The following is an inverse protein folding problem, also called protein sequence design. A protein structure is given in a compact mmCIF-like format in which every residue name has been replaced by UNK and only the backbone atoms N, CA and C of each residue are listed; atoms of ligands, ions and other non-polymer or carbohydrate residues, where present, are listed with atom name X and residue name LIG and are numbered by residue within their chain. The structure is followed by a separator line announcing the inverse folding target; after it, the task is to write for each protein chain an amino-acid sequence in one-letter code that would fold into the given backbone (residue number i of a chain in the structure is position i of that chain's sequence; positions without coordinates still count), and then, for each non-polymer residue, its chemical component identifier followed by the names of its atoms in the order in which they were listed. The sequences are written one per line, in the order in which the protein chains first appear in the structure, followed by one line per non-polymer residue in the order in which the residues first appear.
data_IF_235331095354
#
_entry.id   IF_235331095354
#
_cell.length_a   1.000
_cell.length_b   1.000
_cell.length_c   1.000
_cell.angle_alpha   90.00
_cell.angle_beta   90.00
_cell.angle_gamma   90.00
#
_symmetry.space_group_name_H-M   'P 1'
#
loop_
_entity.id
_entity.type
_entity.pdbx_description
1 polymer ?
#
# COMPACT_ATOMS: atom_id res chain seq x y z
N UNK A 1 20.21 -8.35 -9.97
CA UNK A 1 20.65 -7.33 -8.69
C UNK A 1 21.50 -8.45 -7.63
N UNK A 2 22.76 -7.65 -7.36
CA UNK A 2 23.04 -8.90 -6.14
C UNK A 2 22.37 -7.58 -5.21
N UNK A 3 21.98 -8.31 -3.18
CA UNK A 3 21.64 -7.43 -2.04
C UNK A 3 22.97 -6.78 -2.02
N UNK A 4 22.48 -5.07 -1.70
CA UNK A 4 23.10 -4.58 -1.27
C UNK A 4 22.95 -3.14 -0.01
N UNK A 5 23.36 -3.07 1.16
CA UNK A 5 22.97 -2.52 2.09
C UNK A 5 22.93 -0.83 1.74
N UNK A 6 24.34 -0.08 0.45
CA UNK A 6 24.18 1.21 0.42
C UNK A 6 23.39 1.49 -0.80
N UNK A 7 22.46 0.11 -1.20
CA UNK A 7 21.92 0.59 -2.70
C UNK A 7 20.85 1.86 -2.17
N UNK A 8 20.96 2.78 -3.42
CA UNK A 8 19.57 3.73 -3.17
C UNK A 8 18.42 2.95 -3.65
N UNK A 9 17.10 3.94 -3.28
CA UNK A 9 16.06 3.29 -3.31
C UNK A 9 15.70 4.11 -4.84
N UNK A 10 15.54 3.08 -5.79
CA UNK A 10 14.41 3.78 -6.84
C UNK A 10 13.31 2.85 -6.90
N UNK A 11 12.33 3.67 -7.97
CA UNK A 11 11.16 3.38 -7.87
C UNK A 11 10.87 2.48 -9.00
N UNK A 12 11.43 2.42 -9.85
CA UNK A 12 11.63 1.68 -11.33
C UNK A 12 10.51 -0.10 -11.71
N UNK A 13 11.32 -0.20 -11.06
CA UNK A 13 11.13 -2.13 -10.70
C UNK A 13 9.75 -2.34 -9.60
N UNK A 14 9.47 -1.13 -8.69
CA UNK A 14 8.33 -1.17 -7.93
C UNK A 14 7.04 -0.56 -8.51
N UNK A 15 7.38 0.48 -9.49
CA UNK A 15 6.14 1.12 -10.24
C UNK A 15 5.59 0.16 -11.00
N UNK A 16 6.62 -0.69 -12.00
CA UNK A 16 6.39 -1.96 -13.05
C UNK A 16 5.37 -2.81 -12.32
N UNK A 17 5.99 -3.15 -10.96
CA UNK A 17 4.99 -4.32 -10.43
C UNK A 17 3.60 -3.55 -9.93
N UNK A 18 3.68 -2.55 -9.77
CA UNK A 18 2.35 -1.94 -9.41
C UNK A 18 1.26 -1.51 -10.60
N UNK A 19 2.07 -0.97 -11.61
CA UNK A 19 0.99 -0.78 -12.81
C UNK A 19 -0.16 -2.07 -13.01
N UNK A 20 0.75 -3.43 -13.14
CA UNK A 20 -0.14 -4.53 -13.14
C UNK A 20 -1.03 -4.89 -11.99
N UNK A 21 -0.54 -4.51 -10.93
CA UNK A 21 -1.51 -4.89 -9.92
C UNK A 21 -2.29 -3.74 -9.40
N UNK A 22 -2.18 -2.63 -10.27
CA UNK A 22 -3.60 -1.19 -10.28
C UNK A 22 -4.46 -2.04 -11.25
N UNK A 23 -3.69 -2.36 -12.61
CA UNK A 23 -4.97 -2.86 -13.70
C UNK A 23 -6.01 -4.03 -13.36
N UNK A 24 -5.25 -5.05 -12.46
CA UNK A 24 -5.89 -6.08 -11.42
C UNK A 24 -6.60 -5.14 -10.80
N UNK A 25 -6.52 -4.66 -10.22
CA UNK A 25 -7.53 -4.58 -9.06
C UNK A 25 -8.51 -3.57 -9.67
N UNK A 26 -8.17 -2.79 -10.65
CA UNK A 26 -9.55 -2.24 -11.73
C UNK A 26 -10.21 -2.82 -12.03
N UNK A 27 -9.80 -4.07 -12.74
CA UNK A 27 -10.63 -5.03 -13.55
C UNK A 27 -11.92 -5.36 -12.66
N UNK A 28 -10.93 -5.91 -11.06
CA UNK A 28 -11.88 -7.01 -10.34
C UNK A 28 -13.03 -5.41 -9.79
N UNK A 29 -12.68 -4.30 -9.55
CA UNK A 29 -13.43 -3.30 -8.92
C UNK A 29 -14.86 -2.95 -10.02
N UNK A 30 -14.77 -2.67 -11.34
CA UNK A 30 -15.60 -2.71 -12.59
C UNK A 30 -16.60 -4.01 -12.46
N UNK A 31 -16.07 -5.14 -12.42
CA UNK A 31 -16.66 -6.51 -12.19
C UNK A 31 -18.03 -6.18 -11.00
N UNK A 32 -17.10 -6.05 -9.97
CA UNK A 32 -18.31 -5.68 -8.36
C UNK A 32 -19.35 -4.57 -8.62
N UNK A 33 -19.09 -3.31 -9.69
CA UNK A 33 -19.62 -2.31 -9.82
C UNK A 33 -20.60 -2.30 -11.27
N UNK A 34 -20.77 -3.61 -11.84
CA UNK A 34 -21.17 -3.68 -13.24
C UNK A 34 -21.06 -2.78 -14.49
N UNK A 35 -19.62 -2.39 -14.56
CA UNK A 35 -18.86 -2.00 -15.50
C UNK A 35 -18.79 -0.19 -14.62
N UNK A 36 -18.45 -0.08 -13.60
CA UNK A 36 -18.16 1.24 -12.79
C UNK A 36 -17.17 0.22 -12.09
N UNK A 37 -16.02 1.11 -11.45
CA UNK A 37 -14.78 0.49 -10.42
C UNK A 37 -15.65 0.72 -9.43
N UNK A 38 -15.68 -0.08 -8.39
CA UNK A 38 -16.29 -0.08 -6.98
C UNK A 38 -14.93 -0.42 -5.75
N UNK A 39 -15.14 0.14 -5.03
CA UNK A 39 -13.64 -0.07 -4.19
C UNK A 39 -14.55 0.46 -2.52
N UNK A 40 -13.72 -0.16 -1.50
CA UNK A 40 -13.71 0.31 -0.55
C UNK A 40 -12.28 0.58 -0.12
N UNK A 41 -12.82 2.43 0.97
CA UNK A 41 -12.20 2.82 1.68
C UNK A 41 -10.58 2.22 2.65
N UNK A 42 -9.69 1.82 2.72
CA UNK A 42 -8.91 1.15 3.45
C UNK A 42 -9.24 1.43 4.95
N UNK A 43 -9.20 2.94 4.92
CA UNK A 43 -8.89 3.33 6.04
C UNK A 43 -10.30 3.96 7.02
N UNK A 44 -11.27 4.49 5.96
CA UNK A 44 -12.89 4.58 6.38
C UNK A 44 -13.89 3.52 6.25
N UNK A 45 -13.72 3.00 5.14
CA UNK A 45 -14.90 1.77 4.88
C UNK A 45 -15.51 2.41 3.98
N UNK A 46 -15.72 3.56 3.79
CA UNK A 46 -16.51 4.25 2.91
C UNK A 46 -16.50 3.33 1.49
N UNK A 47 -17.56 3.55 0.67
CA UNK A 47 -17.74 3.20 -0.84
C UNK A 47 -16.87 4.16 -2.09
N UNK A 48 -15.88 3.84 -2.17
CA UNK A 48 -15.30 4.92 -3.76
C UNK A 48 -15.61 4.32 -4.79
N UNK A 49 -16.58 5.68 -5.37
CA UNK A 49 -16.65 4.76 -6.81
C UNK A 49 -16.05 5.49 -7.96
N UNK A 50 -15.45 4.51 -9.03
CA UNK A 50 -14.91 4.93 -10.59
C UNK A 50 -15.19 6.80 -10.62
N UNK A 51 -14.28 7.50 -10.99
CA UNK A 51 -14.46 8.71 -11.15
C UNK A 51 -14.16 9.60 -9.95
N UNK A 52 -14.34 9.01 -8.67
CA UNK A 52 -14.02 10.05 -7.49
C UNK A 52 -12.44 10.04 -7.32
N UNK A 53 -12.61 11.34 -6.76
CA UNK A 53 -10.50 11.17 -6.19
C UNK A 53 -10.32 10.44 -5.46
N UNK A 54 -9.70 8.88 -5.62
CA UNK A 54 -9.01 8.10 -4.72
C UNK A 54 -7.63 8.10 -5.65
N UNK A 55 -6.76 7.21 -4.65
CA UNK A 55 -5.82 7.01 -5.16
C UNK A 55 -5.55 5.51 -4.83
N UNK A 56 -4.44 4.83 -5.65
CA UNK A 56 -3.83 3.70 -5.01
C UNK A 56 -2.80 3.93 -3.84
N UNK A 57 -2.92 2.85 -2.45
CA UNK A 57 -1.78 2.94 -1.44
C UNK A 57 -1.35 2.09 -1.61
N UNK A 58 -0.19 2.13 -1.35
CA UNK A 58 0.94 1.57 -0.16
C UNK A 58 0.90 1.22 0.92
N UNK A 59 0.21 0.91 1.92
CA UNK A 59 -0.16 1.19 3.23
C UNK A 59 0.95 1.37 4.12
N UNK A 60 2.03 0.20 3.71
CA UNK A 60 3.34 0.44 4.33
C UNK A 60 4.40 1.12 2.54
N UNK A 61 4.42 2.42 3.05
CA UNK A 61 5.00 2.72 1.61
C UNK A 61 6.54 2.57 0.94
N UNK A 62 6.74 2.31 -0.28
CA UNK A 62 7.82 1.70 -1.08
C UNK A 62 9.04 2.13 -0.55
N UNK A 63 9.22 3.25 0.03
CA UNK A 63 10.79 3.31 0.29
C UNK A 63 11.09 2.61 1.80
N UNK A 64 9.95 3.08 2.75
CA UNK A 64 10.44 2.39 3.86
C UNK A 64 10.69 0.82 3.83
N UNK A 65 9.50 0.30 2.92
CA UNK A 65 10.20 -1.47 2.65
C UNK A 65 11.78 -1.43 1.96
N UNK A 66 11.84 -0.53 1.12
CA UNK A 66 12.74 -1.21 0.19
C UNK A 66 14.38 -0.80 1.56
N UNK A 67 13.98 0.79 1.95
CA UNK A 67 15.35 0.64 3.06
C UNK A 67 14.58 -0.55 4.19
N UNK A 68 14.43 -0.81 4.82
CA UNK A 68 14.27 -2.11 5.65
C UNK A 68 14.38 -3.47 5.52
N UNK A 69 14.52 -3.79 3.63
CA UNK A 69 14.63 -5.21 3.23
C UNK A 69 15.81 -5.05 2.21
N UNK A 70 16.47 -4.34 1.70
CA UNK A 70 17.26 -3.94 0.92
C UNK A 70 18.76 -4.82 1.18
N UNK A 71 18.92 -5.02 2.19
CA UNK A 71 20.28 -5.97 2.70
C UNK A 71 19.60 -6.95 2.66
N UNK A 72 18.82 -7.68 2.38
CA UNK A 72 18.18 -8.73 2.21
C UNK A 72 17.97 -9.56 0.87
N UNK A 73 17.23 -8.44 0.23
CA UNK A 73 16.47 -8.85 -0.75
C UNK A 73 17.18 -7.47 -2.19
N UNK A 74 16.94 -8.44 -3.25
CA UNK A 74 16.75 -7.28 -4.67
C UNK A 74 15.91 -6.84 -5.26
N UNK A 75 15.90 -5.36 -6.23
CA UNK A 75 14.99 -4.84 -6.03
C UNK A 75 13.81 -5.31 -6.93
N UNK A 76 14.18 -6.38 -7.82
CA UNK A 76 12.77 -7.21 -8.35
C UNK A 76 12.49 -7.42 -6.95
N UNK A 77 12.91 -8.73 -6.42
CA UNK A 77 12.45 -9.05 -4.62
C UNK A 77 11.34 -8.07 -3.71
N UNK A 78 11.78 -7.14 -3.87
CA UNK A 78 11.51 -5.67 -3.41
C UNK A 78 10.02 -5.38 -3.72
N UNK A 79 10.13 -5.32 -4.99
CA UNK A 79 8.56 -5.10 -6.16
C UNK A 79 7.99 -5.79 -5.86
N UNK A 80 8.09 -7.28 -5.52
CA UNK A 80 7.01 -7.70 -5.18
C UNK A 80 6.80 -7.78 -3.49
N UNK A 81 7.25 -7.14 -2.92
CA UNK A 81 6.92 -7.29 -1.35
C UNK A 81 6.10 -6.42 -0.94
N UNK A 82 6.80 -5.09 -1.48
CA UNK A 82 5.49 -3.71 -1.52
C UNK A 82 4.60 -3.99 -2.41
N UNK A 83 4.74 -4.80 -3.37
CA UNK A 83 2.97 -4.72 -4.17
C UNK A 83 2.80 -6.27 -3.56
N UNK A 84 3.05 -6.51 -2.63
CA UNK A 84 2.04 -8.01 -2.15
C UNK A 84 1.02 -7.89 -1.72
N UNK A 85 -0.37 -8.41 -1.59
CA UNK A 85 -2.00 -7.97 -2.32
C UNK A 85 -2.63 -7.14 -0.72
N UNK A 86 -1.77 -8.06 0.16
CA UNK A 86 -2.06 -6.90 1.78
C UNK A 86 -1.47 -6.00 2.04
N UNK A 87 -0.45 -5.15 1.21
CA UNK A 87 -0.10 -4.01 1.48
C UNK A 87 -0.58 -2.68 0.25
N UNK A 88 -1.18 -3.44 -0.64
CA UNK A 88 -1.33 -2.19 -1.18
C UNK A 88 -3.37 -2.22 -1.33
N UNK A 89 -3.97 -1.38 -1.52
CA UNK A 89 -5.30 -0.18 -1.08
C UNK A 89 -5.63 0.47 -2.06
N UNK A 90 -6.83 0.92 -1.94
CA UNK A 90 -7.39 2.44 -2.39
C UNK A 90 -7.93 2.98 -0.96
N UNK A 91 -7.59 3.96 -1.14
CA UNK A 91 -7.89 5.41 -0.39
C UNK A 91 -8.32 6.59 -0.82
N UNK A 92 -9.15 7.27 -0.05
CA UNK A 92 -9.54 8.68 -0.86
C UNK A 92 -8.25 9.75 -1.42
N UNK A 93 -8.07 10.44 -2.21
CA UNK A 93 -6.52 11.55 -2.28
C UNK A 93 -6.70 12.10 -1.09
N UNK A 94 -7.24 12.37 -0.12
CA UNK A 94 -6.97 13.58 0.93
C UNK A 94 -6.29 12.96 1.94
N UNK A 95 -6.72 12.03 2.10
CA UNK A 95 -6.15 10.69 3.16
C UNK A 95 -4.41 10.32 2.38
N UNK A 96 -4.58 9.80 1.19
CA UNK A 96 -3.17 9.53 0.86
C UNK A 96 -2.23 10.70 0.68
N UNK A 97 -2.53 11.81 -0.11
CA UNK A 97 -1.89 13.22 0.14
C UNK A 97 -1.43 13.84 2.01
N UNK A 98 -1.90 13.68 2.49
CA UNK A 98 -1.95 13.42 4.11
C UNK A 98 -1.05 12.66 4.99
N UNK A 99 -1.36 11.48 4.56
CA UNK A 99 -0.51 10.29 4.80
C UNK A 99 0.98 10.72 4.03
N UNK A 100 1.20 10.69 2.67
CA UNK A 100 2.31 10.93 2.34
C UNK A 100 3.21 9.76 2.37
N UNK A 101 4.33 9.84 3.00
CA UNK A 101 5.35 8.76 3.13
C UNK A 101 5.50 8.41 4.80
N UNK A 102 4.36 9.04 5.46
CA UNK A 102 4.56 8.71 7.18
C UNK A 102 4.72 7.24 7.51
N UNK A 103 5.07 6.76 8.45
CA UNK A 103 4.59 5.87 9.02
C UNK A 103 3.22 5.33 9.12
N UNK A 104 2.50 4.47 8.70
CA UNK A 104 1.23 4.84 9.09
C UNK A 104 0.96 3.89 10.87
N UNK A 105 1.68 3.59 11.63
CA UNK A 105 1.44 3.32 12.65
C UNK A 105 2.06 4.86 13.25
N UNK A 106 2.43 5.63 12.46
CA UNK A 106 2.65 6.99 13.23
C UNK A 106 1.74 8.23 13.20
N UNK A 107 1.33 8.13 11.78
CA UNK A 107 0.54 8.87 11.37
C UNK A 107 -1.02 8.45 11.67
N UNK A 108 -1.23 7.26 12.33
CA UNK A 108 -2.70 6.90 12.89
C UNK A 108 -2.70 6.77 14.18
N UNK A 109 -1.55 7.28 14.79
CA UNK A 109 -1.73 7.48 16.46
C UNK A 109 -1.73 9.33 16.37
N UNK A 110 -1.70 9.85 15.52
CA UNK A 110 -2.94 11.43 15.54
C UNK A 110 -4.05 11.33 15.18
N UNK A 111 -4.98 11.78 16.79
CA UNK A 111 -5.88 11.73 16.81
C UNK A 111 -6.75 13.18 15.88
N UNK A 112 -5.84 14.31 15.81
CA UNK A 112 -6.68 14.87 14.73
C UNK A 112 -7.02 14.56 13.20
N UNK A 113 -5.50 13.54 12.83
CA UNK A 113 -5.61 12.93 11.51
C UNK A 113 -7.10 11.96 11.40
N UNK A 114 -7.26 11.58 12.38
CA UNK A 114 -8.42 10.37 12.21
C UNK A 114 -9.68 11.47 12.19
N UNK A 115 -9.74 11.97 13.30
CA UNK A 115 -11.19 13.09 12.88
C UNK A 115 -11.11 13.80 11.85
N UNK A 116 -10.16 14.76 11.31
CA UNK A 116 -10.22 15.14 9.76
C UNK A 116 -10.38 14.54 8.77
N UNK A 117 -10.69 12.82 8.86
CA UNK A 117 -10.25 12.30 7.60
C UNK A 117 -11.86 11.32 7.98
N UNK A 118 -12.30 11.36 8.96
CA UNK A 118 -13.17 10.05 9.54
C UNK A 118 -12.76 8.86 9.55
N UNK A 119 -11.83 8.68 9.90
CA UNK A 119 -10.69 7.15 9.77
C UNK A 119 -11.66 6.39 10.95
N UNK A 120 -12.11 5.07 10.24
CA UNK A 120 -12.26 3.64 11.37
C UNK A 120 -10.95 3.45 11.81
N UNK A 121 -10.74 3.62 12.94
CA UNK A 121 -9.59 3.52 13.66
C UNK A 121 -9.74 2.09 13.73
N UNK A 122 -10.87 1.61 13.66
CA UNK A 122 -10.58 0.19 14.05
C UNK A 122 -9.94 -0.60 12.64
N UNK A 123 -10.54 -0.63 11.82
CA UNK A 123 -10.26 -1.43 10.21
C UNK A 123 -8.85 -0.52 9.85
N UNK A 124 -8.57 0.72 9.58
CA UNK A 124 -7.31 1.25 9.44
C UNK A 124 -6.31 0.04 10.29
N UNK A 125 -6.45 0.25 11.79
CA UNK A 125 -5.17 -0.80 12.07
C UNK A 125 -5.10 -2.27 11.63
N UNK A 126 -6.43 -2.64 11.79
CA UNK A 126 -6.47 -4.46 11.25
C UNK A 126 -5.89 -4.20 9.82
N UNK A 127 -5.92 -3.41 8.98
CA UNK A 127 -5.51 -3.33 7.52
C UNK A 127 -3.53 -3.04 7.32
N UNK A 128 -3.60 -2.02 8.36
CA UNK A 128 -2.35 -2.44 8.68
C UNK A 128 -1.52 -3.56 9.19
N UNK A 129 -2.02 -4.03 10.20
CA UNK A 129 -1.69 -5.27 10.83
C UNK A 129 -1.61 -6.27 9.54
N UNK A 130 -2.26 -6.57 8.57
CA UNK A 130 -2.54 -7.41 7.90
C UNK A 130 -1.15 -6.84 6.55
N UNK A 131 -1.19 -5.96 6.66
CA UNK A 131 -0.10 -5.71 5.48
C UNK A 131 1.30 -5.62 6.14
N UNK A 132 1.37 -5.25 6.99
CA UNK A 132 2.69 -5.67 7.93
C UNK A 132 3.12 -7.05 8.27
N UNK A 133 1.92 -7.76 8.33
CA UNK A 133 2.56 -9.12 8.33
C UNK A 133 2.93 -9.81 6.71
N UNK A 134 1.67 -9.42 5.96
CA UNK A 134 2.08 -9.45 4.38
C UNK A 134 3.08 -9.16 4.06
N UNK A 135 3.93 -8.35 4.08
CA UNK A 135 5.46 -7.44 3.87
C UNK A 135 6.44 -8.63 4.36
N UNK A 136 6.33 -9.10 5.98
CA UNK A 136 6.79 -10.10 6.91
C UNK A 136 6.81 -11.65 5.89
N UNK A 137 5.54 -12.41 5.39
CA UNK A 137 5.64 -13.37 4.90
C UNK A 137 5.71 -13.52 3.70
N UNK A 138 5.96 -12.27 2.70
CA UNK A 138 6.63 -12.46 1.54
C UNK A 138 8.47 -12.40 1.40
N UNK A 139 8.84 -11.80 2.39
CA UNK A 139 9.79 -11.16 2.87
C UNK A 139 10.71 -12.83 3.33
N UNK A 140 9.77 -13.07 3.65
CA UNK A 140 10.51 -14.70 4.40
C UNK A 140 10.27 -15.70 3.12
N UNK A 141 9.20 -15.32 2.11
CA UNK A 141 9.18 -16.68 0.67
C UNK A 141 10.64 -15.97 0.04
N UNK A 142 10.88 -15.20 0.19
CA UNK A 142 11.61 -14.78 -1.39
C UNK A 142 13.23 -14.13 -0.33
N UNK A 143 13.04 -14.23 1.32
CA UNK A 143 14.92 -14.36 1.68
C UNK A 143 15.61 -16.14 1.44
N UNK A 144 14.82 -16.74 1.40
CA UNK A 144 15.29 -18.31 0.90
C UNK A 144 16.08 -18.78 0.04
#
# INVERSE_FOLDING_TARGET
MTPNPLRPYLRFDIDKVFNQVKAAMHREAEKRGNGKALYQDCYTGEILNGGERYDYEHIYGSEWVHTTYKHLLTDEQIALVVNCPENVAVTSRSINQSKGKTNPEVWFANLQNIENHQIDLKLALDNIRKAKAGIEKKVRELSR
#
